data_IF_505823858250
#
_entry.id   IF_505823858250
#
_cell.length_a   1.000
_cell.length_b   1.000
_cell.length_c   1.000
_cell.angle_alpha   90.00
_cell.angle_beta   90.00
_cell.angle_gamma   90.00
#
_symmetry.space_group_name_H-M   'P 1'
#
loop_
_entity.id
_entity.type
_entity.pdbx_description
1 polymer ?
#
# COMPACT_ATOMS: atom_id res chain seq x y z
N UNK A 1 -28.70 20.18 4.94
CA UNK A 1 -27.98 20.80 5.90
C UNK A 1 -26.82 19.82 6.13
N UNK A 2 -27.55 18.43 6.30
CA UNK A 2 -26.42 17.14 6.66
C UNK A 2 -25.41 17.14 5.29
N UNK A 3 -25.74 17.25 4.44
CA UNK A 3 -24.56 17.06 3.32
C UNK A 3 -23.55 18.47 3.47
N UNK A 4 -23.96 19.28 4.14
CA UNK A 4 -22.95 20.26 4.17
C UNK A 4 -21.96 20.19 5.21
N UNK A 5 -22.72 19.48 7.15
CA UNK A 5 -22.03 19.00 7.53
C UNK A 5 -20.50 18.00 7.38
N UNK A 6 -21.39 17.42 6.23
CA UNK A 6 -20.37 15.72 6.25
C UNK A 6 -18.81 16.47 4.86
N UNK A 7 -19.50 17.57 4.27
CA UNK A 7 -18.25 18.68 3.42
C UNK A 7 -17.08 19.04 4.71
N UNK A 8 -17.91 19.64 5.22
CA UNK A 8 -17.25 20.80 6.14
C UNK A 8 -16.13 19.61 7.21
N UNK A 9 -16.85 18.59 7.77
CA UNK A 9 -16.19 17.62 8.83
C UNK A 9 -15.10 16.75 7.66
N UNK A 10 -15.14 16.70 6.76
CA UNK A 10 -14.19 15.97 5.78
C UNK A 10 -13.17 16.98 5.66
N UNK A 11 -13.47 18.48 5.16
CA UNK A 11 -12.37 19.20 4.77
C UNK A 11 -11.77 20.07 5.59
N UNK A 12 -12.09 19.73 7.01
CA UNK A 12 -11.45 20.16 8.60
C UNK A 12 -10.49 19.28 8.76
N UNK A 13 -10.63 17.85 8.72
CA UNK A 13 -9.76 16.54 9.15
C UNK A 13 -8.92 17.04 7.59
N UNK A 14 -8.40 16.80 6.68
CA UNK A 14 -8.06 17.02 5.70
C UNK A 14 -7.10 18.51 5.79
N UNK A 15 -7.33 19.01 6.41
CA UNK A 15 -6.73 20.75 6.35
C UNK A 15 -5.62 20.57 7.89
N UNK A 16 -6.67 19.94 8.81
CA UNK A 16 -5.67 19.77 10.33
C UNK A 16 -4.75 18.18 10.15
N UNK A 17 -4.82 17.59 9.90
CA UNK A 17 -4.35 16.00 10.08
C UNK A 17 -3.23 16.41 9.51
N UNK A 18 -2.11 17.21 9.26
CA UNK A 18 -0.97 16.90 9.14
C UNK A 18 -0.53 18.16 10.25
N UNK A 19 -1.21 18.78 10.51
CA UNK A 19 -0.63 19.67 11.65
C UNK A 19 -0.90 18.67 13.30
N UNK A 20 -1.60 17.85 13.28
CA UNK A 20 -2.37 16.57 14.46
C UNK A 20 -1.03 15.98 14.26
N UNK A 21 -0.66 15.36 13.19
CA UNK A 21 0.62 14.04 13.11
C UNK A 21 1.31 15.23 13.33
N UNK A 22 2.03 16.17 12.76
CA UNK A 22 3.44 16.56 13.22
C UNK A 22 3.07 16.87 15.16
N UNK A 23 2.22 17.39 15.79
CA UNK A 23 1.81 17.32 17.23
C UNK A 23 2.48 16.03 17.55
N UNK A 24 1.75 14.95 17.07
CA UNK A 24 1.47 13.90 17.77
C UNK A 24 2.72 12.98 17.71
N UNK A 25 3.65 13.29 16.52
CA UNK A 25 4.78 12.45 15.76
C UNK A 25 4.32 11.09 15.14
N UNK A 26 2.76 11.06 14.81
CA UNK A 26 2.61 9.96 14.20
C UNK A 26 2.45 10.29 12.74
N UNK A 27 2.18 8.73 12.01
CA UNK A 27 1.98 9.10 10.50
C UNK A 27 0.21 9.61 10.38
N UNK A 28 0.60 10.49 9.12
CA UNK A 28 -0.57 11.54 8.86
C UNK A 28 -1.54 10.25 9.05
N UNK A 29 -1.22 9.18 7.62
CA UNK A 29 -2.55 8.31 7.64
C UNK A 29 -3.43 8.06 8.95
N UNK A 30 -3.05 7.64 9.85
CA UNK A 30 -3.33 7.18 11.25
C UNK A 30 -3.75 8.24 11.78
N UNK A 31 -3.34 9.47 11.54
CA UNK A 31 -4.59 10.43 12.15
C UNK A 31 -5.89 10.16 11.22
N UNK A 32 -5.77 10.90 10.19
CA UNK A 32 -7.01 10.71 9.17
C UNK A 32 -7.60 9.87 9.79
N UNK A 33 -7.77 8.26 9.56
CA UNK A 33 -7.81 7.14 9.94
C UNK A 33 -8.94 7.64 11.38
N UNK A 34 -7.98 8.00 12.77
CA UNK A 34 -8.35 8.33 13.72
C UNK A 34 -9.65 9.40 13.87
N UNK A 35 -9.34 10.75 12.85
CA UNK A 35 -10.22 11.35 12.60
C UNK A 35 -11.70 11.17 12.51
N UNK A 36 -11.29 10.34 10.86
CA UNK A 36 -12.54 9.92 10.45
C UNK A 36 -13.36 8.89 11.50
N UNK A 37 -12.95 7.74 12.24
CA UNK A 37 -13.52 7.20 12.96
C UNK A 37 -14.61 8.10 14.30
N UNK A 38 -13.77 9.09 14.55
CA UNK A 38 -14.12 9.95 15.70
C UNK A 38 -15.27 10.54 14.83
N UNK A 39 -15.26 11.28 13.91
CA UNK A 39 -16.24 11.79 13.30
C UNK A 39 -17.27 11.20 12.84
N UNK A 40 -17.14 9.83 12.18
CA UNK A 40 -18.15 8.86 12.15
C UNK A 40 -18.94 8.70 13.50
N UNK A 41 -18.26 8.37 14.46
CA UNK A 41 -18.84 8.59 15.90
C UNK A 41 -19.98 9.17 16.29
N UNK A 42 -19.49 10.39 16.02
CA UNK A 42 -20.45 12.01 16.26
C UNK A 42 -20.93 11.99 15.70
N UNK A 43 -21.25 11.40 14.48
CA UNK A 43 -22.38 11.61 13.61
C UNK A 43 -22.21 12.65 12.58
N UNK A 44 -20.81 13.24 12.51
CA UNK A 44 -20.39 14.09 11.65
C UNK A 44 -20.72 13.65 10.05
N UNK A 45 -20.02 12.37 10.01
CA UNK A 45 -19.57 11.46 8.79
C UNK A 45 -20.97 10.71 8.94
N UNK A 46 -21.83 10.12 8.08
CA UNK A 46 -22.58 9.28 7.98
C UNK A 46 -22.14 8.23 6.83
N UNK A 47 -23.03 7.42 6.40
CA UNK A 47 -22.91 6.48 5.63
C UNK A 47 -23.55 7.52 4.35
N UNK A 48 -22.79 7.59 3.05
CA UNK A 48 -22.91 9.23 1.83
C UNK A 48 -22.47 8.23 0.75
N UNK A 49 -23.22 8.11 -0.07
CA UNK A 49 -23.08 7.92 -1.45
C UNK A 49 -21.98 8.21 -2.14
N UNK A 50 -22.19 9.61 -2.20
CA UNK A 50 -20.94 10.19 -3.04
C UNK A 50 -19.77 10.06 -2.08
N UNK A 51 -19.34 10.53 -0.91
CA UNK A 51 -18.23 10.39 0.10
C UNK A 51 -17.95 8.70 -0.43
N UNK A 52 -18.98 7.76 -0.01
CA UNK A 52 -17.74 6.16 -0.52
C UNK A 52 -17.62 6.28 -1.89
N UNK A 53 -18.05 6.42 -3.15
CA UNK A 53 -17.50 7.18 -4.52
C UNK A 53 -16.24 8.22 -4.36
N UNK A 54 -15.89 8.78 -3.67
CA UNK A 54 -14.87 9.60 -3.70
C UNK A 54 -14.00 8.85 -3.11
N UNK A 55 -14.05 7.82 -1.76
CA UNK A 55 -13.03 7.10 -1.34
C UNK A 55 -12.52 6.05 -1.81
N UNK A 56 -13.72 5.29 -3.01
CA UNK A 56 -13.15 4.62 -4.00
C UNK A 56 -12.15 4.79 -4.58
N UNK A 57 -12.74 6.39 -4.99
CA UNK A 57 -11.51 6.63 -6.55
C UNK A 57 -10.20 6.84 -5.98
N UNK A 58 -10.40 7.37 -4.41
CA UNK A 58 -8.68 8.11 -3.44
C UNK A 58 -8.78 6.73 -3.34
N UNK A 59 -9.11 5.39 -3.05
CA UNK A 59 -8.62 4.08 -2.93
C UNK A 59 -7.44 3.45 -4.06
N UNK A 60 -8.43 3.87 -5.39
CA UNK A 60 -8.06 3.33 -6.98
C UNK A 60 -6.37 4.25 -7.13
N UNK A 61 -6.68 5.48 -6.58
CA UNK A 61 -5.85 6.84 -6.84
C UNK A 61 -4.77 6.13 -6.08
N UNK A 62 -4.75 5.83 -4.37
CA UNK A 62 -3.41 5.52 -3.49
C UNK A 62 -3.09 4.52 -4.77
N UNK A 63 -3.55 2.93 -4.70
CA UNK A 63 -3.10 1.89 -5.62
C UNK A 63 -1.98 2.64 -7.05
N UNK A 64 -2.32 3.50 -7.29
CA UNK A 64 -1.63 3.98 -8.56
C UNK A 64 -0.17 4.50 -8.04
N UNK A 65 -0.41 4.88 -6.85
CA UNK A 65 0.80 5.89 -6.61
C UNK A 65 1.85 4.84 -6.19
N UNK A 66 0.93 3.52 -5.46
CA UNK A 66 1.67 2.89 -5.12
C UNK A 66 2.72 2.00 -6.34
N UNK A 67 2.06 2.02 -7.43
CA UNK A 67 2.60 1.77 -8.39
C UNK A 67 3.96 2.75 -9.40
N UNK A 68 3.24 4.42 -8.95
CA UNK A 68 4.26 5.21 -8.95
C UNK A 68 5.51 4.68 -8.43
N UNK A 69 5.91 5.07 -7.13
CA UNK A 69 6.51 4.33 -5.94
C UNK A 69 7.46 3.21 -6.50
N UNK A 70 7.39 2.06 -6.87
CA UNK A 70 7.95 0.77 -6.94
C UNK A 70 8.96 1.52 -8.06
N UNK A 71 10.23 1.56 -7.57
CA UNK A 71 11.69 2.05 -8.51
C UNK A 71 12.37 0.54 -8.50
N UNK A 72 12.10 -0.64 -9.63
CA UNK A 72 12.73 -1.37 -10.51
C UNK A 72 14.27 -1.65 -9.87
N UNK A 73 15.00 -0.27 -10.20
CA UNK A 73 16.26 -0.13 -9.76
C UNK A 73 16.69 -0.75 -8.78
N UNK A 74 16.12 -0.34 -7.51
CA UNK A 74 16.34 -1.05 -6.07
C UNK A 74 16.20 -2.22 -6.48
N UNK A 75 15.78 -3.40 -6.87
CA UNK A 75 15.53 -4.69 -7.06
C UNK A 75 17.31 -5.01 -7.26
N UNK A 76 17.95 -4.47 -8.25
CA UNK A 76 19.12 -4.76 -9.04
C UNK A 76 20.42 -4.33 -7.79
N UNK A 77 20.20 -3.30 -6.95
CA UNK A 77 20.93 -3.52 -5.86
C UNK A 77 20.67 -4.88 -5.09
N UNK A 78 20.32 -5.88 -5.08
CA UNK A 78 20.36 -6.80 -4.39
C UNK A 78 21.71 -7.85 -4.88
N UNK A 79 22.18 -7.69 -4.23
CA UNK A 79 23.46 -8.50 -4.78
C UNK A 79 23.45 -9.96 -5.29
N UNK A 80 23.91 -10.51 -6.51
CA UNK A 80 23.26 -11.75 -7.12
C UNK A 80 23.91 -13.17 -5.80
N UNK A 81 24.58 -12.58 -4.84
CA UNK A 81 24.93 -13.73 -3.70
C UNK A 81 23.09 -13.45 -2.58
N UNK A 82 22.50 -12.62 -2.54
CA UNK A 82 21.34 -12.84 -1.80
C UNK A 82 19.96 -13.03 -2.26
N UNK A 83 20.55 -13.21 -3.71
CA UNK A 83 18.94 -13.62 -4.08
C UNK A 83 18.43 -14.78 -3.88
N UNK A 84 19.03 -15.84 -3.39
CA UNK A 84 18.74 -17.16 -2.96
C UNK A 84 17.64 -17.05 -1.60
N UNK A 85 18.48 -16.26 -0.84
CA UNK A 85 18.29 -15.33 0.75
C UNK A 85 17.13 -14.78 0.24
N UNK A 86 16.42 -13.74 -0.28
CA UNK A 86 15.39 -13.26 -1.05
C UNK A 86 14.16 -14.19 -0.92
N UNK A 87 14.41 -14.96 -1.66
CA UNK A 87 13.58 -16.18 -2.41
C UNK A 87 13.13 -16.83 -0.89
N UNK A 88 14.03 -17.39 -0.55
CA UNK A 88 13.70 -18.01 1.03
C UNK A 88 13.12 -17.47 1.75
N UNK A 89 13.30 -16.01 2.57
CA UNK A 89 12.25 -14.94 2.86
C UNK A 89 11.02 -15.19 2.44
N UNK A 90 10.21 -14.64 1.14
CA UNK A 90 9.32 -14.82 0.98
C UNK A 90 9.02 -16.36 1.07
N UNK A 91 9.85 -17.49 0.90
CA UNK A 91 8.66 -19.00 1.07
C UNK A 91 8.65 -19.19 2.60
N UNK A 92 9.94 -18.63 3.18
CA UNK A 92 9.41 -18.72 4.91
C UNK A 92 8.04 -18.28 5.34
N UNK A 93 7.97 -16.64 4.43
CA UNK A 93 7.09 -15.79 5.04
C UNK A 93 5.92 -16.32 4.91
N UNK A 94 5.64 -16.89 3.55
CA UNK A 94 3.98 -17.31 3.06
C UNK A 94 4.01 -18.73 3.75
N UNK A 95 5.05 -19.56 4.02
CA UNK A 95 4.96 -20.79 4.85
C UNK A 95 4.21 -20.50 5.96
N UNK A 96 5.41 -19.77 6.84
CA UNK A 96 4.72 -19.55 8.69
C UNK A 96 3.43 -18.99 8.26
N UNK A 97 3.23 -17.89 7.50
CA UNK A 97 1.54 -17.38 7.43
C UNK A 97 0.61 -18.72 6.92
N UNK A 98 0.89 -19.24 6.42
CA UNK A 98 -0.04 -21.10 6.07
C UNK A 98 -0.13 -21.45 6.98
N UNK A 99 1.24 -21.71 8.15
CA UNK A 99 1.15 -22.72 9.37
C UNK A 99 0.25 -21.92 10.26
N UNK A 100 0.60 -20.45 10.45
CA UNK A 100 -0.41 -20.09 11.46
C UNK A 100 -1.89 -19.49 11.19
N UNK A 101 -2.09 -19.42 9.44
CA UNK A 101 -3.49 -19.54 9.51
C UNK A 101 -4.02 -20.90 9.90
N UNK A 102 -3.43 -22.15 9.33
CA UNK A 102 -3.51 -23.53 9.39
C UNK A 102 -3.83 -23.81 11.54
N UNK A 103 -2.97 -23.30 12.07
CA UNK A 103 -2.87 -23.44 13.48
C UNK A 103 -3.72 -22.72 14.10
N UNK A 104 -4.50 -21.84 13.48
CA UNK A 104 -5.61 -20.82 14.23
C UNK A 104 -7.27 -20.84 13.37
N UNK A 105 -6.90 -21.75 13.02
CA UNK A 105 -8.01 -21.69 11.79
C UNK A 105 -8.87 -20.66 11.30
N UNK A 106 -7.78 -20.12 10.22
CA UNK A 106 -8.30 -18.80 9.87
C UNK A 106 -8.37 -18.76 8.27
N UNK A 107 -9.26 -18.00 8.04
CA UNK A 107 -9.56 -18.31 6.44
C UNK A 107 -8.18 -17.51 5.69
N UNK A 108 -8.47 -17.41 4.31
CA UNK A 108 -7.83 -17.10 3.05
C UNK A 108 -7.29 -15.51 3.43
N UNK A 109 -8.46 -14.58 3.93
CA UNK A 109 -8.00 -13.31 4.05
C UNK A 109 -6.56 -12.84 4.68
N UNK A 110 -6.31 -13.74 5.78
CA UNK A 110 -5.37 -14.07 7.01
C UNK A 110 -3.62 -14.08 5.87
N UNK A 111 -4.42 -15.61 5.49
CA UNK A 111 -3.24 -16.23 4.30
C UNK A 111 -2.42 -15.24 3.33
N UNK A 112 -3.48 -14.26 2.80
CA UNK A 112 -2.57 -12.97 2.14
C UNK A 112 -2.63 -12.02 3.07
N UNK A 113 -3.06 -11.16 3.87
CA UNK A 113 -3.23 -10.19 4.87
C UNK A 113 -1.38 -10.35 5.63
N UNK A 114 -1.46 -11.22 6.18
CA UNK A 114 0.01 -11.50 7.13
C UNK A 114 0.74 -11.21 6.29
N UNK A 115 0.87 -11.70 4.92
CA UNK A 115 2.36 -11.60 4.63
C UNK A 115 2.10 -10.27 3.75
N UNK A 116 1.43 -9.08 3.85
CA UNK A 116 1.12 -8.17 3.01
C UNK A 116 2.15 -7.12 3.02
N UNK A 117 3.06 -6.56 2.18
CA UNK A 117 4.02 -5.53 2.04
C UNK A 117 3.27 -3.84 1.45
N UNK A 118 3.97 -2.81 2.46
CA UNK A 118 3.78 -1.52 1.85
C UNK A 118 4.91 -0.68 1.84
N UNK A 119 5.37 -0.22 0.86
CA UNK A 119 6.59 0.72 1.29
C UNK A 119 6.64 1.95 1.66
N UNK A 120 5.22 2.15 1.74
CA UNK A 120 4.65 4.23 2.62
C UNK A 120 5.76 4.37 3.73
N UNK A 121 5.81 3.12 5.04
CA UNK A 121 6.56 3.34 6.31
C UNK A 121 7.68 3.78 6.19
N UNK A 122 8.61 2.94 5.42
CA UNK A 122 9.90 2.08 4.82
C UNK A 122 10.53 3.75 4.00
N UNK A 123 9.74 4.44 3.57
CA UNK A 123 10.09 5.60 2.86
C UNK A 123 9.79 7.10 3.70
N UNK A 124 9.57 6.72 5.04
CA UNK A 124 9.54 7.35 6.55
C UNK A 124 10.35 7.33 7.36
N UNK A 125 10.68 5.77 7.27
CA UNK A 125 12.28 5.82 8.00
C UNK A 125 13.59 6.31 6.95
N UNK A 126 13.26 6.21 5.82
CA UNK A 126 14.56 6.28 4.75
C UNK A 126 14.59 8.16 5.04
N UNK A 127 13.69 8.61 5.59
CA UNK A 127 13.58 10.06 5.57
C UNK A 127 14.08 10.22 6.88
N UNK A 128 14.14 9.69 8.09
CA UNK A 128 14.77 9.80 9.19
C UNK A 128 15.47 9.22 9.31
N UNK A 129 15.97 8.34 8.89
CA UNK A 129 17.51 7.80 9.11
C UNK A 129 18.65 7.98 7.91
N UNK A 130 17.92 8.54 6.89
CA UNK A 130 18.90 8.03 5.76
C UNK A 130 19.18 6.92 4.69
N UNK A 131 19.65 6.98 3.47
CA UNK A 131 19.99 5.86 3.27
C UNK A 131 21.05 4.98 3.58
N UNK A 132 21.80 5.84 4.08
CA UNK A 132 23.10 4.96 4.42
C UNK A 132 22.90 3.79 5.25
N UNK A 133 21.81 3.47 5.84
CA UNK A 133 21.93 2.10 6.42
C UNK A 133 21.26 0.68 5.97
N UNK A 134 22.12 -0.34 6.60
CA UNK A 134 22.27 -1.30 5.48
C UNK A 134 20.94 -1.96 5.36
N UNK A 135 20.09 -2.06 6.70
CA UNK A 135 19.01 -2.92 7.12
C UNK A 135 17.62 -1.93 6.32
N UNK A 136 18.02 -0.76 6.10
CA UNK A 136 16.72 0.04 5.58
C UNK A 136 16.84 -0.01 3.60
N UNK A 137 18.03 -0.41 3.33
CA UNK A 137 18.19 -0.47 1.97
C UNK A 137 17.78 -1.54 1.53
N UNK A 138 17.82 -3.06 2.37
CA UNK A 138 17.37 -4.04 2.43
C UNK A 138 15.98 -4.43 2.20
N UNK A 139 15.31 -3.49 3.09
CA UNK A 139 13.86 -3.81 3.52
C UNK A 139 13.42 -2.66 2.18
N UNK A 140 13.95 -1.67 1.85
CA UNK A 140 13.57 -0.99 0.56
C UNK A 140 13.53 -1.90 -0.56
N UNK A 141 14.36 -2.81 -0.80
CA UNK A 141 14.79 -3.29 -2.17
C UNK A 141 13.64 -4.65 -2.07
N UNK A 142 13.32 -5.20 -1.05
CA UNK A 142 12.71 -6.77 -0.44
C UNK A 142 11.31 -5.53 -0.60
N UNK A 143 11.13 -4.92 0.18
CA UNK A 143 9.75 -4.23 0.10
C UNK A 143 9.21 -4.28 -1.50
N UNK A 144 10.09 -3.44 -2.40
CA UNK A 144 9.77 -3.76 -3.85
C UNK A 144 8.88 -5.00 -4.39
N UNK A 145 10.07 -5.79 -4.11
CA UNK A 145 9.72 -6.86 -4.55
C UNK A 145 8.44 -7.26 -3.47
N UNK A 146 7.85 -7.45 -2.72
CA UNK A 146 7.07 -7.69 -1.41
C UNK A 146 5.85 -7.13 -2.23
N UNK A 147 6.13 -5.85 -2.07
CA UNK A 147 4.74 -5.15 -2.83
C UNK A 147 4.42 -5.55 -4.08
N UNK A 148 4.97 -5.80 -5.31
CA UNK A 148 4.29 -6.49 -6.53
C UNK A 148 3.93 -7.89 -6.14
N UNK A 149 4.37 -8.19 -5.46
CA UNK A 149 3.87 -10.01 -5.29
C UNK A 149 2.83 -9.84 -4.11
N UNK A 150 2.37 -8.65 -3.39
CA UNK A 150 1.28 -8.79 -2.28
C UNK A 150 0.22 -8.32 -3.57
N UNK A 151 0.22 -7.29 -4.41
CA UNK A 151 -0.74 -6.75 -5.70
C UNK A 151 -1.04 -8.13 -6.61
N UNK A 152 -0.57 -8.81 -6.27
CA UNK A 152 -0.47 -10.35 -7.50
C UNK A 152 -0.89 -11.03 -6.17
N UNK A 153 -0.78 -11.07 -5.19
CA UNK A 153 -1.69 -12.11 -4.33
C UNK A 153 -3.23 -11.71 -4.24
N UNK A 154 -3.52 -10.43 -4.29
CA UNK A 154 -4.50 -9.95 -3.68
C UNK A 154 -5.59 -9.70 -5.00
N UNK A 155 -4.67 -9.75 -6.09
CA UNK A 155 -5.74 -10.01 -7.58
C UNK A 155 -6.12 -11.10 -7.43
N UNK A 156 -4.85 -12.38 -7.58
CA UNK A 156 -5.48 -14.33 -7.78
C UNK A 156 -6.43 -14.42 -6.71
N UNK A 157 -6.60 -13.85 -5.09
CA UNK A 157 -7.49 -13.47 -3.93
C UNK A 157 -8.59 -13.67 -4.47
N UNK A 158 -8.51 -12.21 -5.22
CA UNK A 158 -10.13 -11.75 -5.57
C UNK A 158 -10.75 -12.39 -6.63
N UNK A 159 -9.85 -12.86 -7.58
CA UNK A 159 -10.34 -13.66 -9.00
C UNK A 159 -10.82 -15.05 -8.38
N UNK A 160 -10.17 -15.32 -7.11
CA UNK A 160 -10.48 -17.05 -6.18
C UNK A 160 -11.66 -16.88 -5.80
N UNK A 161 -12.32 -15.40 -5.24
CA UNK A 161 -13.12 -14.99 -4.29
C UNK A 161 -13.93 -15.21 -5.01
N UNK A 162 -14.17 -14.57 -6.46
CA UNK A 162 -15.45 -14.04 -7.16
C UNK A 162 -15.68 -15.45 -8.53
N UNK A 163 -14.54 -16.49 -8.65
CA UNK A 163 -14.90 -17.16 -9.74
C UNK A 163 -14.88 -18.77 -9.32
N UNK A 164 -14.52 -19.21 -7.78
CA UNK A 164 -14.12 -20.43 -7.28
C UNK A 164 -13.09 -21.09 -7.70
N UNK A 165 -12.76 -22.07 -7.59
CA UNK A 165 -11.49 -23.09 -8.22
C UNK A 165 -12.05 -24.18 -9.61
N UNK A 166 -12.15 -23.43 -9.99
CA UNK A 166 -12.85 -23.82 -11.45
C UNK A 166 -12.31 -23.43 -12.64
N UNK A 167 -12.40 -23.76 -14.06
CA UNK A 167 -11.96 -23.73 -15.64
C UNK A 167 -12.12 -21.74 -15.69
N UNK A 168 -12.89 -21.27 -15.25
CA UNK A 168 -13.40 -19.86 -14.81
C UNK A 168 -12.21 -19.04 -14.45
N UNK A 169 -11.79 -19.58 -13.25
CA UNK A 169 -10.76 -18.97 -12.34
C UNK A 169 -9.48 -19.33 -13.03
N UNK A 170 -9.43 -20.16 -13.79
CA UNK A 170 -7.55 -20.33 -14.89
C UNK A 170 -7.72 -19.44 -16.28
N UNK A 171 -8.38 -19.10 -16.30
CA UNK A 171 -9.35 -18.24 -17.33
C UNK A 171 -9.36 -17.26 -16.74
N UNK A 172 -9.62 -16.80 -15.79
CA UNK A 172 -9.64 -15.28 -15.20
C UNK A 172 -7.94 -14.50 -14.76
N UNK A 173 -7.35 -15.69 -14.65
CA UNK A 173 -5.39 -15.92 -13.95
C UNK A 173 -5.07 -15.82 -15.65
N UNK A 174 -5.62 -16.42 -16.55
CA UNK A 174 -4.83 -16.26 -18.05
C UNK A 174 -5.16 -14.44 -18.63
N UNK A 175 -6.37 -14.26 -18.67
CA UNK A 175 -6.92 -12.63 -18.35
C UNK A 175 -6.21 -11.97 -18.22
N UNK A 176 -5.75 -11.77 -16.57
CA UNK A 176 -4.91 -11.14 -15.44
C UNK A 176 -3.82 -10.93 -16.56
N UNK A 177 -2.95 -12.44 -16.75
CA UNK A 177 -1.58 -12.26 -17.18
C UNK A 177 -1.74 -11.66 -18.64
N UNK A 178 -2.82 -11.93 -19.43
CA UNK A 178 -2.99 -11.30 -21.29
C UNK A 178 -3.26 -9.95 -20.73
N UNK A 179 -3.35 -9.04 -20.07
CA UNK A 179 -4.17 -8.19 -19.48
C UNK A 179 -2.38 -7.36 -19.34
N UNK A 180 -1.85 -7.71 -18.34
CA UNK A 180 -0.64 -7.64 -17.64
C UNK A 180 0.49 -7.13 -19.31
N UNK A 181 0.47 -8.11 -19.93
CA UNK A 181 1.38 -8.32 -21.04
C UNK A 181 0.46 -6.97 -21.72
N UNK A 182 -0.91 -7.50 -22.68
CA UNK A 182 -1.38 -6.04 -23.65
C UNK A 182 -0.94 -5.18 -22.64
N UNK A 183 -0.97 -4.48 -21.52
CA UNK A 183 -0.63 -3.25 -21.04
C UNK A 183 0.37 -2.60 -20.94
N UNK A 184 1.70 -3.94 -20.55
CA UNK A 184 3.47 -4.00 -20.93
C UNK A 184 3.53 -3.77 -22.66
N UNK A 185 2.80 -4.21 -23.63
CA UNK A 185 3.06 -4.04 -24.66
C UNK A 185 2.73 -2.81 -25.58
N UNK A 186 0.91 -2.69 -25.34
CA UNK A 186 0.78 -1.46 -25.78
C UNK A 186 1.45 0.13 -24.82
N UNK A 187 1.82 0.22 -24.09
CA UNK A 187 2.75 0.97 -23.22
C UNK A 187 4.09 1.00 -23.64
N UNK A 188 4.75 0.12 -24.36
CA UNK A 188 5.71 -0.47 -25.32
C UNK A 188 6.02 0.10 -26.47
N UNK A 189 4.54 0.10 -27.04
CA UNK A 189 3.89 0.56 -28.49
C UNK A 189 4.13 1.65 -28.47
N UNK A 190 3.39 2.52 -26.97
CA UNK A 190 3.02 3.79 -27.05
C UNK A 190 4.41 4.63 -26.83
N UNK A 191 5.36 3.80 -25.88
CA UNK A 191 7.13 4.25 -26.34
C UNK A 191 7.54 4.68 -27.56
N UNK A 192 7.37 3.45 -28.65
CA UNK A 192 8.08 3.29 -30.36
C UNK A 192 7.59 4.48 -30.56
N UNK A 193 6.22 4.65 -30.68
CA UNK A 193 5.44 6.14 -31.24
C UNK A 193 6.20 7.49 -30.82
N UNK A 194 6.61 7.19 -29.21
CA UNK A 194 6.83 8.49 -28.72
C UNK A 194 8.27 8.75 -29.10
N UNK A 195 8.84 7.74 -29.70
CA UNK A 195 10.69 7.67 -29.77
C UNK A 195 10.44 7.93 -31.53
N UNK A 196 9.07 8.05 -32.76
CA UNK A 196 9.15 8.17 -33.84
C UNK A 196 8.24 9.53 -34.07
N UNK A 197 7.17 9.98 -33.09
CA UNK A 197 6.86 10.97 -33.13
C UNK A 197 6.85 12.11 -31.57
N UNK A 198 8.15 12.50 -31.96
CA UNK A 198 8.83 13.12 -30.30
C UNK A 198 7.78 14.57 -30.44
N UNK A 199 7.12 15.11 -31.40
CA UNK A 199 6.22 16.12 -31.34
C UNK A 199 4.80 15.59 -30.82
N UNK A 200 4.33 13.72 -30.08
CA UNK A 200 3.24 13.98 -29.86
C UNK A 200 3.79 13.86 -28.32
N UNK A 201 4.72 13.02 -28.40
CA UNK A 201 5.40 13.05 -26.96
C UNK A 201 5.20 14.76 -26.13
N UNK A 202 5.78 15.57 -26.96
CA UNK A 202 5.59 17.13 -26.58
C UNK A 202 4.36 17.78 -26.68
N UNK A 203 3.30 16.92 -27.07
CA UNK A 203 1.90 17.82 -27.09
C UNK A 203 1.44 17.04 -26.27
N UNK A 204 1.53 16.03 -25.72
CA UNK A 204 0.63 15.03 -24.82
C UNK A 204 1.23 15.43 -23.14
N UNK A 205 2.51 15.41 -22.97
CA UNK A 205 3.40 15.97 -21.94
C UNK A 205 4.85 16.58 -22.12
N UNK A 206 4.56 18.15 -22.71
CA UNK A 206 5.38 18.99 -22.98
C UNK A 206 6.37 18.97 -21.72
N UNK A 207 7.38 19.78 -22.21
CA UNK A 207 8.56 20.15 -21.28
C UNK A 207 7.90 21.08 -20.16
N UNK A 208 8.45 21.26 -18.90
CA UNK A 208 8.16 21.98 -17.67
C UNK A 208 8.10 23.06 -17.88
N UNK A 209 8.57 24.26 -18.89
CA UNK A 209 8.97 25.24 -19.25
C UNK A 209 7.67 25.63 -19.74
N UNK A 210 6.70 24.83 -20.85
CA UNK A 210 5.41 24.94 -21.77
C UNK A 210 4.45 24.38 -21.29
N UNK A 211 4.40 23.76 -19.85
CA UNK A 211 3.64 22.65 -19.28
C UNK A 211 2.06 24.12 -18.69
N UNK A 212 2.01 24.73 -19.27
CA UNK A 212 0.67 26.23 -18.92
C UNK A 212 -0.31 25.50 -18.28
N UNK A 213 -0.65 24.18 -18.74
CA UNK A 213 -2.11 23.55 -18.32
C UNK A 213 -2.26 22.14 -17.93
N UNK A 214 -1.11 21.75 -17.10
CA UNK A 214 -0.95 20.56 -16.46
C UNK A 214 -1.15 19.63 -17.38
N UNK A 215 -0.57 19.28 -18.41
CA UNK A 215 -1.26 18.58 -19.83
C UNK A 215 -0.84 17.09 -19.29
N UNK A 216 0.32 17.23 -18.43
CA UNK A 216 1.24 15.94 -18.20
C UNK A 216 -0.07 15.23 -16.96
N UNK A 217 -0.60 15.77 -16.19
CA UNK A 217 -1.27 15.59 -14.80
C UNK A 217 -2.86 14.78 -15.90
N UNK A 218 -3.19 16.02 -16.80
CA UNK A 218 -4.33 15.55 -17.42
C UNK A 218 -4.52 13.86 -18.20
N UNK A 219 -3.46 14.09 -19.01
CA UNK A 219 -2.91 12.77 -19.62
C UNK A 219 -2.86 11.27 -18.59
N UNK A 220 -2.04 11.92 -17.56
CA UNK A 220 -1.79 10.55 -16.30
C UNK A 220 -3.29 10.29 -16.00
N UNK A 221 -3.56 11.59 -15.21
CA UNK A 221 -5.10 10.76 -14.96
C UNK A 221 -6.13 9.86 -15.87
N UNK A 222 -6.06 10.36 -16.85
CA UNK A 222 -6.86 10.02 -17.92
C UNK A 222 -6.55 8.81 -18.53
N UNK A 223 -4.96 8.23 -18.44
CA UNK A 223 -4.12 7.03 -18.80
C UNK A 223 -4.68 5.73 -17.30
N UNK A 224 -4.80 6.53 -16.30
CA UNK A 224 -5.44 5.92 -14.90
C UNK A 224 -6.69 5.60 -15.13
N UNK A 225 -7.86 6.60 -15.47
CA UNK A 225 -9.15 6.36 -15.48
C UNK A 225 -9.57 5.18 -16.79
N UNK A 226 -8.50 5.35 -17.89
CA UNK A 226 -8.50 4.25 -19.11
C UNK A 226 -8.70 3.31 -18.90
N UNK A 227 -7.50 2.66 -17.94
CA UNK A 227 -6.98 1.69 -17.48
C UNK A 227 -8.10 1.08 -16.58
N UNK A 228 -8.41 1.93 -15.67
CA UNK A 228 -9.76 1.38 -14.79
C UNK A 228 -10.59 0.76 -15.56
N UNK A 229 -10.88 2.01 -16.06
CA UNK A 229 -12.36 1.39 -16.92
C UNK A 229 -12.09 0.17 -17.85
N UNK A 230 -11.08 -0.10 -18.21
CA UNK A 230 -10.37 -1.53 -19.02
C UNK A 230 -10.94 -2.47 -18.23
N UNK A 231 -10.02 -2.37 -17.02
CA UNK A 231 -10.03 -3.34 -15.95
C UNK A 231 -11.56 -3.90 -15.60
N UNK A 232 -12.44 -2.80 -15.49
CA UNK A 232 -14.06 -3.18 -15.02
C UNK A 232 -14.45 -3.42 -16.51
N UNK A 233 -14.50 -3.02 -17.20
CA UNK A 233 -14.86 -3.72 -18.19
C UNK A 233 -14.97 -5.39 -18.50
N UNK A 234 -13.06 -5.57 -18.51
CA UNK A 234 -12.80 -7.19 -18.14
C UNK A 234 -13.12 -8.00 -16.91
N UNK A 235 -13.83 -7.05 -16.13
CA UNK A 235 -14.22 -7.32 -14.68
C UNK A 235 -13.16 -8.15 -13.90
N UNK A 236 -11.85 -7.62 -14.05
CA UNK A 236 -10.67 -7.63 -13.14
C UNK A 236 -10.55 -6.30 -12.26
N UNK A 237 -9.92 -7.26 -11.22
CA UNK A 237 -9.46 -6.54 -10.26
C UNK A 237 -8.96 -4.60 -10.76
N UNK A 238 -9.56 -3.77 -10.47
CA UNK A 238 -9.00 -2.44 -11.00
C UNK A 238 -7.93 -1.49 -9.96
N UNK A 239 -7.68 -2.54 -9.09
CA UNK A 239 -6.37 -2.59 -8.22
C UNK A 239 -5.42 -2.54 -8.91
N UNK A 240 -5.33 -3.86 -9.71
CA UNK A 240 -4.16 -4.20 -10.54
C UNK A 240 -3.59 -3.38 -11.46
N UNK A 241 -4.81 -2.80 -12.31
CA UNK A 241 -4.97 -1.67 -13.62
C UNK A 241 -4.25 -0.38 -12.79
N UNK A 242 -4.55 -0.33 -11.57
CA UNK A 242 -4.42 1.09 -11.35
C UNK A 242 -3.14 1.26 -10.71
N UNK A 243 -2.34 -0.30 -9.89
CA UNK A 243 -1.24 -0.29 -9.86
C UNK A 243 0.19 -0.13 -11.46
N UNK A 244 -0.99 -0.97 -12.54
CA UNK A 244 0.06 -1.16 -13.72
C UNK A 244 0.22 -0.25 -14.36
N UNK A 245 -0.80 0.99 -14.10
CA UNK A 245 -0.88 2.21 -14.76
C UNK A 245 0.41 3.36 -14.15
N UNK A 246 0.31 3.35 -12.43
CA UNK A 246 1.77 3.53 -12.13
C UNK A 246 2.83 3.24 -11.87
N UNK A 247 3.09 1.93 -12.52
CA UNK A 247 4.57 1.52 -12.47
C UNK A 247 4.83 1.61 -13.58
N UNK A 248 3.82 1.88 -15.10
CA UNK A 248 3.88 2.52 -16.27
C UNK A 248 4.64 3.87 -16.27
N UNK A 249 3.80 4.78 -15.75
CA UNK A 249 4.21 5.79 -15.13
C UNK A 249 6.04 6.47 -14.66
N UNK A 250 5.91 5.66 -13.70
CA UNK A 250 7.13 5.56 -13.08
C UNK A 250 8.24 4.78 -14.28
N UNK A 251 8.18 3.92 -14.98
CA UNK A 251 8.97 3.80 -15.86
C UNK A 251 9.18 3.91 -17.13
N UNK A 252 8.23 5.11 -17.54
CA UNK A 252 8.84 6.31 -18.36
C UNK A 252 9.03 7.33 -18.18
N UNK A 253 8.31 7.78 -17.21
CA UNK A 253 8.29 9.18 -16.97
C UNK A 253 9.14 9.62 -15.93
N UNK A 254 10.26 8.71 -15.50
CA UNK A 254 10.86 8.40 -14.21
C UNK A 254 12.28 9.86 -14.17
N UNK A 255 12.25 10.28 -15.68
CA UNK A 255 13.19 11.72 -15.59
C UNK A 255 12.45 13.10 -14.76
N UNK A 256 10.86 12.68 -15.39
CA UNK A 256 10.24 13.73 -14.82
C UNK A 256 9.78 14.19 -13.29
N UNK A 257 10.94 14.34 -12.72
CA UNK A 257 10.76 14.54 -11.26
C UNK A 257 9.50 15.49 -10.62
N UNK A 258 9.10 16.35 -11.46
CA UNK A 258 8.05 17.64 -11.07
C UNK A 258 6.52 16.94 -11.64
N UNK A 259 6.67 16.26 -12.41
CA UNK A 259 5.42 14.84 -12.86
C UNK A 259 5.24 14.33 -11.77
N UNK A 260 6.04 13.41 -11.02
CA UNK A 260 6.23 12.24 -10.33
C UNK A 260 5.47 12.97 -8.57
N UNK A 261 6.10 14.36 -8.35
CA UNK A 261 5.70 14.93 -7.32
C UNK A 261 4.24 15.70 -7.58
N UNK A 262 4.02 16.33 -8.75
CA UNK A 262 2.59 16.77 -8.92
C UNK A 262 1.62 15.53 -8.83
N UNK A 263 1.61 14.67 -9.55
CA UNK A 263 0.55 13.01 -9.16
C UNK A 263 0.67 12.78 -7.52
N UNK A 264 1.32 12.83 -7.19
CA UNK A 264 1.88 12.59 -5.36
C UNK A 264 1.06 13.60 -4.74
N UNK A 265 1.45 14.87 -4.84
CA UNK A 265 0.73 16.24 -4.39
C UNK A 265 -0.30 16.21 -4.34
N UNK A 266 -1.27 15.90 -5.59
CA UNK A 266 -2.23 15.75 -6.11
C UNK A 266 -3.06 14.42 -5.37
N UNK A 267 -2.74 13.15 -5.22
CA UNK A 267 -3.06 12.31 -4.48
C UNK A 267 -3.47 12.40 -2.95
N UNK A 268 -1.77 12.31 -2.55
CA UNK A 268 -1.92 12.37 -0.95
C UNK A 268 -2.39 13.88 -0.38
N UNK A 269 -2.39 15.12 -1.22
CA UNK A 269 -3.13 16.03 -1.11
C UNK A 269 -4.90 16.18 -0.71
N UNK A 270 -5.55 15.12 -1.21
CA UNK A 270 -6.55 15.31 -1.09
C UNK A 270 -7.63 13.92 -1.54
N UNK A 271 -6.99 12.83 -2.35
CA UNK A 271 -7.88 11.94 -2.75
C UNK A 271 -7.47 10.67 -1.91
N UNK A 272 -6.48 10.53 -1.25
CA UNK A 272 -6.20 9.28 -0.61
C UNK A 272 -6.27 9.71 0.81
N UNK A 273 -6.26 10.90 1.78
CA UNK A 273 -6.97 11.32 3.13
C UNK A 273 -8.32 10.97 3.08
N UNK A 274 -8.96 11.23 2.21
CA UNK A 274 -10.70 11.01 1.93
C UNK A 274 -10.92 9.37 1.54
N UNK A 275 -9.48 8.50 1.40
CA UNK A 275 -10.40 7.39 1.53
C UNK A 275 -10.08 6.64 2.95
N UNK A 276 -9.00 7.50 3.64
CA UNK A 276 -8.50 6.99 4.93
C UNK A 276 -9.92 7.51 5.95
N UNK A 277 -10.45 8.95 5.90
CA UNK A 277 -11.17 9.42 6.48
C UNK A 277 -12.13 8.77 6.55
N UNK A 278 -12.53 7.90 5.05
CA UNK A 278 -14.19 7.37 5.37
C UNK A 278 -13.66 5.81 5.92
N UNK A 279 -12.66 5.32 5.64
CA UNK A 279 -12.17 4.30 6.30
C UNK A 279 -12.32 4.02 7.49
N UNK A 280 -11.63 4.94 8.38
CA UNK A 280 -12.26 5.41 9.53
C UNK A 280 -13.68 5.67 10.38
N UNK A 281 -14.08 6.63 9.50
CA UNK A 281 -15.46 6.61 9.74
C UNK A 281 -16.67 5.36 9.11
N UNK A 282 -15.86 4.33 8.56
CA UNK A 282 -16.63 3.09 8.77
C UNK A 282 -16.46 2.05 10.34
N UNK A 283 -15.65 2.22 10.96
CA UNK A 283 -14.95 1.85 12.49
C UNK A 283 -16.56 1.93 13.06
N UNK A 284 -17.35 1.54 13.58
CA UNK A 284 -18.08 1.74 14.66
C UNK A 284 -17.37 1.67 16.19
N UNK A 285 -17.08 2.53 16.75
CA UNK A 285 -16.50 2.97 18.03
C UNK A 285 -17.42 2.21 19.13
N UNK A 286 -18.67 2.39 18.90
CA UNK A 286 -19.89 2.04 20.06
C UNK A 286 -19.48 -0.10 20.39
N UNK A 287 -18.95 -0.35 18.79
CA UNK A 287 -18.79 -1.56 18.85
C UNK A 287 -17.35 -2.21 19.20
N UNK A 288 -16.94 -1.63 19.25
CA UNK A 288 -15.33 -1.64 19.95
C UNK A 288 -15.74 -2.31 21.35
N UNK A 289 -15.04 -3.64 20.89
CA UNK A 289 -14.81 -4.88 22.54
C UNK A 289 -13.72 -5.32 22.73
N UNK A 290 -13.48 -5.50 23.82
CA UNK A 290 -11.65 -6.01 24.46
C UNK A 290 -11.52 -7.35 23.37
N UNK A 291 -12.67 -8.22 22.79
CA UNK A 291 -12.23 -9.11 21.90
C UNK A 291 -11.21 -8.43 20.75
N UNK A 292 -11.82 -7.35 20.04
CA UNK A 292 -11.55 -6.95 18.79
C UNK A 292 -10.25 -6.11 18.87
N UNK A 293 -9.81 -5.64 20.31
CA UNK A 293 -8.72 -4.89 20.34
C UNK A 293 -7.87 -6.16 20.96
N UNK A 294 -8.33 -7.05 21.39
CA UNK A 294 -6.96 -8.49 21.53
C UNK A 294 -7.20 -9.45 20.12
N UNK A 295 -7.76 -9.14 19.68
CA UNK A 295 -7.97 -10.17 18.07
C UNK A 295 -6.71 -8.99 16.73
N UNK A 296 -7.37 -7.46 17.26
CA UNK A 296 -5.74 -6.66 16.23
C UNK A 296 -4.55 -6.40 17.02
N UNK A 297 -4.08 -6.61 17.73
CA UNK A 297 -2.89 -7.35 18.75
C UNK A 297 -2.43 -8.47 18.22
N UNK A 298 -3.29 -9.71 18.07
CA UNK A 298 -2.94 -10.88 17.68
C UNK A 298 -2.81 -10.71 16.05
N UNK A 299 -3.40 -10.17 15.40
CA UNK A 299 -2.96 -9.73 13.73
C UNK A 299 -1.50 -8.98 14.24
N UNK A 300 -1.33 -7.92 14.59
CA UNK A 300 0.08 -7.04 14.79
C UNK A 300 1.13 -8.27 15.34
N UNK A 301 0.98 -9.16 16.06
CA UNK A 301 1.80 -9.87 16.64
C UNK A 301 2.17 -11.01 15.76
N UNK A 302 1.30 -11.43 15.03
CA UNK A 302 1.44 -12.59 13.82
C UNK A 302 2.19 -12.25 13.02
N UNK A 303 1.78 -10.59 12.46
CA UNK A 303 2.74 -10.13 11.29
C UNK A 303 3.90 -9.68 11.58
N UNK A 304 4.49 -9.43 12.45
CA UNK A 304 5.77 -9.22 13.50
C UNK A 304 6.59 -10.55 13.59
N UNK A 305 5.40 -11.81 13.75
CA UNK A 305 6.30 -12.80 14.47
C UNK A 305 6.44 -13.74 12.87
N UNK A 306 6.02 -13.52 12.16
CA UNK A 306 6.09 -14.42 10.76
C UNK A 306 7.70 -13.64 10.37
N UNK A 307 7.75 -12.14 10.15
CA UNK A 307 8.32 -11.08 9.67
C UNK A 307 9.88 -11.65 10.54
N UNK A 308 9.87 -11.59 11.62
CA UNK A 308 10.97 -11.92 12.57
C UNK A 308 11.76 -12.79 11.82
N UNK A 309 10.53 -14.43 12.22
CA UNK A 309 11.65 -15.54 11.72
C UNK A 309 11.53 -15.51 10.75
N UNK A 310 11.32 -14.85 9.85
CA UNK A 310 11.65 -15.17 8.53
C UNK A 310 12.56 -14.26 7.96
N UNK A 311 12.63 -12.83 8.53
CA UNK A 311 14.25 -12.46 8.14
C UNK A 311 15.68 -12.78 8.85
N UNK A 312 15.43 -13.38 10.64
CA UNK A 312 16.39 -14.04 10.88
C UNK A 312 17.11 -15.57 10.43
N UNK A 313 15.85 -16.48 9.82
CA UNK A 313 16.02 -17.33 8.60
C UNK A 313 17.11 -17.03 7.44
N UNK A 314 16.66 -16.07 6.71
CA UNK A 314 17.07 -15.53 5.20
C UNK A 314 18.35 -14.42 5.36
N UNK A 315 18.73 -13.83 6.54
CA UNK A 315 19.09 -12.67 6.47
C UNK A 315 20.07 -12.63 7.74
N UNK A 316 20.11 -13.30 8.36
CA UNK A 316 21.00 -13.30 10.07
C UNK A 316 22.73 -13.02 9.97
N UNK A 317 22.72 -14.10 8.81
CA UNK A 317 24.24 -14.42 8.29
C UNK A 317 24.60 -13.04 7.78
N UNK A 318 23.75 -12.20 6.81
CA UNK A 318 24.63 -11.03 6.34
C UNK A 318 24.08 -10.16 7.09
N UNK A 319 23.01 -9.53 7.66
CA UNK A 319 22.68 -8.10 8.90
C UNK A 319 23.05 -8.30 10.06
N UNK A 320 23.43 -9.50 10.59
CA UNK A 320 23.52 -9.53 12.27
C UNK A 320 22.05 -9.65 12.73
N UNK A 321 22.59 -9.73 13.86
CA UNK A 321 21.17 -9.72 15.03
C UNK A 321 20.62 -8.41 15.26
N UNK A 322 21.53 -7.14 15.22
CA UNK A 322 20.55 -5.76 15.31
C UNK A 322 20.11 -5.56 14.23
N UNK A 323 20.41 -5.36 13.11
CA UNK A 323 19.98 -4.91 12.18
C UNK A 323 19.15 -5.66 11.36
N UNK A 324 19.23 -7.10 11.46
CA UNK A 324 17.89 -8.40 11.56
C UNK A 324 16.56 -7.72 12.08
N UNK A 325 17.03 -7.43 13.30
CA UNK A 325 16.19 -7.10 13.84
C UNK A 325 15.74 -5.89 13.24
N UNK A 326 16.09 -4.76 13.08
CA UNK A 326 15.33 -3.34 12.68
C UNK A 326 15.11 -3.55 11.43
N UNK A 327 15.73 -4.38 10.11
CA UNK A 327 14.83 -5.04 8.89
C UNK A 327 13.36 -5.42 8.88
N UNK A 328 13.87 -6.65 9.80
CA UNK A 328 12.06 -7.03 10.08
C UNK A 328 10.97 -6.45 10.87
N UNK A 329 11.31 -5.35 11.45
CA UNK A 329 10.05 -4.65 12.09
C UNK A 329 9.91 -3.29 11.31
N UNK A 330 10.70 -2.97 10.23
CA UNK A 330 10.93 -2.16 9.18
C UNK A 330 9.62 -2.35 8.25
N UNK A 331 9.92 -3.78 7.94
CA UNK A 331 8.73 -4.57 6.89
C UNK A 331 7.04 -5.02 7.79
N UNK A 332 7.59 -4.80 9.19
CA UNK A 332 6.26 -5.53 9.89
C UNK A 332 4.99 -4.28 9.90
N UNK A 333 5.15 -3.21 8.81
CA UNK A 333 4.00 -2.04 9.17
C UNK A 333 3.18 -1.81 7.56
N UNK A 334 2.95 -2.68 6.79
CA UNK A 334 1.85 -2.65 5.99
C UNK A 334 0.49 -1.91 6.20
N UNK A 335 0.45 -0.70 6.59
CA UNK A 335 -0.43 0.18 6.78
C UNK A 335 -1.51 0.47 6.35
N UNK A 336 -1.50 0.96 5.05
CA UNK A 336 -2.10 1.01 3.61
C UNK A 336 -2.78 -0.55 2.79
N UNK A 337 -1.80 -1.12 2.36
CA UNK A 337 -2.22 -2.96 1.95
C UNK A 337 -3.10 -3.45 3.11
N UNK A 338 -2.82 -3.35 4.76
CA UNK A 338 -3.63 -3.82 5.55
C UNK A 338 -4.97 -3.31 5.66
N UNK A 339 -5.29 -2.01 5.19
CA UNK A 339 -6.69 -1.14 5.40
C UNK A 339 -7.09 -1.61 4.00
N UNK A 340 -6.67 -1.74 2.81
CA UNK A 340 -7.10 -1.96 1.87
C UNK A 340 -7.87 -3.34 1.94
N UNK A 341 -6.96 -4.41 1.97
CA UNK A 341 -7.20 -5.82 2.10
C UNK A 341 -8.72 -6.15 3.04
N UNK A 342 -8.51 -5.16 4.10
CA UNK A 342 -9.67 -5.38 5.22
C UNK A 342 -10.98 -4.87 4.65
N UNK A 343 -11.14 -4.03 4.02
CA UNK A 343 -12.04 -3.51 3.43
C UNK A 343 -12.70 -3.84 2.04
N UNK A 344 -11.80 -4.45 1.44
CA UNK A 344 -11.96 -5.39 0.06
C UNK A 344 -12.75 -6.42 0.60
N UNK A 345 -11.82 -7.29 1.70
CA UNK A 345 -12.56 -8.67 2.24
C UNK A 345 -14.24 -8.79 3.06
N UNK A 346 -14.29 -7.63 3.85
CA UNK A 346 -15.34 -7.04 4.20
C UNK A 346 -16.60 -6.99 3.13
N UNK A 347 -16.19 -6.11 2.13
CA UNK A 347 -17.29 -5.58 1.25
C UNK A 347 -17.41 -7.05 0.30
N UNK A 348 -16.33 -8.14 0.09
CA UNK A 348 -17.07 -9.90 -0.71
C UNK A 348 -17.47 -10.28 1.37
N UNK A 349 -17.72 -10.06 2.11
CA UNK A 349 -18.54 -10.78 3.10
C UNK A 349 -17.67 -12.07 3.41
N UNK A 350 -16.19 -11.95 3.12
CA UNK A 350 -15.43 -12.86 3.87
C UNK A 350 -14.84 -12.88 5.14
N UNK A 351 -14.94 -11.62 5.53
CA UNK A 351 -14.35 -11.44 6.97
C UNK A 351 -15.76 -10.78 8.18
N UNK A 352 -16.09 -10.69 9.00
CA UNK A 352 -17.09 -10.40 9.54
C UNK A 352 -16.76 -8.91 10.08
N UNK A 353 -17.81 -8.41 10.35
CA UNK A 353 -17.68 -6.98 10.84
C UNK A 353 -16.40 -6.33 12.11
N UNK A 354 -16.66 -7.92 13.31
CA UNK A 354 -15.70 -7.49 14.37
C UNK A 354 -14.04 -7.79 13.48
N UNK A 355 -13.84 -8.57 12.84
CA UNK A 355 -12.45 -9.04 12.51
C UNK A 355 -11.76 -7.86 11.15
N UNK A 356 -12.99 -7.06 10.31
CA UNK A 356 -12.76 -5.26 9.74
C UNK A 356 -12.07 -4.47 10.71
N UNK A 357 -13.09 -4.23 11.77
CA UNK A 357 -12.35 -3.40 12.81
C UNK A 357 -10.79 -4.00 13.80
N UNK A 358 -10.39 -5.21 13.50
CA UNK A 358 -9.58 -5.33 14.00
C UNK A 358 -8.42 -5.44 13.43
N UNK A 359 -8.53 -5.59 11.98
CA UNK A 359 -7.53 -5.31 10.89
C UNK A 359 -7.38 -4.21 10.83
N UNK A 360 -8.29 -2.90 10.36
CA UNK A 360 -7.93 -1.54 10.59
C UNK A 360 -7.31 -1.08 12.15
N UNK A 361 -7.71 -1.15 13.42
CA UNK A 361 -7.03 -1.30 14.12
C UNK A 361 -5.43 -1.91 14.42
N UNK A 362 -5.92 -2.91 13.98
CA UNK A 362 -3.84 -3.43 13.95
C UNK A 362 -3.20 -2.78 12.85
N UNK A 363 -3.72 -2.62 11.92
CA UNK A 363 -3.04 -1.57 10.84
C UNK A 363 -2.31 -0.33 11.48
N UNK A 364 -3.32 0.23 12.43
CA UNK A 364 -2.90 1.65 13.02
C UNK A 364 -1.85 1.46 14.55
N UNK A 365 -1.94 -0.09 14.70
CA UNK A 365 -1.06 0.23 16.02
C UNK A 365 0.10 -0.05 15.69
N UNK A 366 0.47 -0.97 14.40
CA UNK A 366 1.65 -1.50 13.65
C UNK A 366 1.85 -0.55 13.22
N UNK A 367 1.98 0.80 12.55
CA UNK A 367 2.15 1.69 12.11
C UNK A 367 2.99 2.61 13.63
N UNK A 368 2.06 2.65 14.35
CA UNK A 368 2.72 3.41 15.51
C UNK A 368 3.38 2.92 16.38
N UNK A 369 3.39 1.73 16.67
CA UNK A 369 4.48 1.08 18.08
C UNK A 369 5.81 0.81 17.58
N UNK A 370 5.43 -0.10 15.97
CA UNK A 370 6.69 -0.40 15.32
C UNK A 370 7.90 0.92 14.86
N UNK A 371 7.38 2.12 14.19
CA UNK A 371 7.69 3.22 14.35
C UNK A 371 8.50 3.88 16.03
N UNK A 372 7.78 3.68 16.91
CA UNK A 372 8.57 3.93 18.00
C UNK A 372 9.47 3.07 18.50
N UNK A 373 9.53 1.96 18.15
CA UNK A 373 10.12 0.71 18.86
C UNK A 373 11.66 1.09 17.74
N UNK A 374 11.59 1.20 16.40
CA UNK A 374 12.63 1.25 16.11
C UNK A 374 13.66 1.83 16.61
N UNK A 375 12.87 2.97 16.39
CA UNK A 375 13.54 4.46 17.04
C UNK A 375 14.39 4.20 18.20
N UNK A 376 13.93 3.83 19.25
CA UNK A 376 14.46 3.28 20.71
C UNK A 376 15.76 2.34 20.17
N UNK A 377 15.41 1.57 19.30
CA UNK A 377 16.00 0.50 19.15
C UNK A 377 17.72 0.77 18.36
N UNK A 378 17.07 1.67 17.09
CA UNK A 378 18.12 2.04 16.51
C UNK A 378 19.37 3.20 17.63
N UNK A 379 18.72 4.03 18.34
CA UNK A 379 19.46 4.82 19.60
C UNK A 379 20.09 3.58 20.32
N UNK A 380 19.34 2.62 20.48
CA UNK A 380 20.38 1.37 21.67
C UNK A 380 21.52 1.21 20.79
N UNK A 381 21.41 0.57 19.89
CA UNK A 381 22.04 -0.31 18.73
C UNK A 381 23.37 0.65 18.15
N UNK A 382 23.48 2.08 18.01
CA UNK A 382 24.10 3.34 17.56
C UNK A 382 24.90 3.75 18.90
N UNK A 383 24.53 3.83 19.58
CA UNK A 383 25.06 4.07 21.21
C UNK A 383 26.49 2.93 21.54
N UNK A 384 25.90 1.61 21.39
CA UNK A 384 27.09 0.62 21.79
C UNK A 384 27.90 0.11 20.76
N UNK A 385 28.49 0.75 19.41
CA UNK A 385 28.99 0.88 18.48
C UNK A 385 30.36 2.17 18.98
N UNK A 386 29.49 3.00 20.35
CA UNK A 386 30.88 3.71 19.81
C UNK A 386 31.51 3.50 21.31
N UNK A 387 31.34 2.59 21.98
CA UNK A 387 32.03 1.99 23.15
C UNK A 387 32.44 0.59 22.53
#
# INVERSE_FOLDING_TARGET
MEKFFLIISICSIIMFSPSLSKLFRTPVVVVEICLGLMAGYFGLIYDDETLKLIAKFGFVYLMFLAGLEINLKLVKIIKATLAINVILYFVFLYSISGLICWLFDLGITYFVALPIFSLGMIMMLIKEYGKDEPWLNLALSIGVVGEVISILALTLFSGWVEHGFNLSFFISILTIIGVVILTILGLRLFYIIFWWYPELKKFLVPDSDNNRFDQDIRFSISSLLILVAIMYALKIDVVLGAFAAGLFFKMFFYQKHDLIEKIESFGFGFFVPIFFIYTGSTVKLDMLTYDIFKHALFIMAAIIIIRLISSYLAFYKYLKFKQTMLFALSDSMPLTFLVAIAMLTYNYGLITQSEYFSFIIASMIDGLVLMLLIRKLHKIFSLRIQK
#
